data_IF_840424048764
#
_entry.id   IF_840424048764
#
_cell.length_a   1.000
_cell.length_b   1.000
_cell.length_c   1.000
_cell.angle_alpha   90.00
_cell.angle_beta   90.00
_cell.angle_gamma   90.00
#
_symmetry.space_group_name_H-M   'P 1'
#
loop_
_entity.id
_entity.type
_entity.pdbx_description
1 polymer ?
#
# COMPACT_ATOMS: atom_id res chain seq x y z
N UNK A 1 -4.67 -16.92 -13.68
CA UNK A 1 -6.01 -16.67 -13.57
C UNK A 1 -5.49 -16.67 -11.78
N UNK A 2 -6.60 -16.25 -11.24
CA UNK A 2 -6.27 -15.19 -10.07
C UNK A 2 -7.23 -15.55 -8.86
N UNK A 3 -7.87 -16.98 -8.77
CA UNK A 3 -8.90 -17.01 -7.92
C UNK A 3 -8.67 -16.81 -6.56
N UNK A 4 -9.63 -16.60 -5.89
CA UNK A 4 -9.57 -16.34 -4.71
C UNK A 4 -8.46 -15.78 -3.51
N UNK A 5 -7.48 -14.82 -4.62
CA UNK A 5 -6.03 -13.88 -4.31
C UNK A 5 -6.50 -12.70 -3.39
N UNK A 6 -6.17 -12.25 -2.45
CA UNK A 6 -6.30 -10.76 -2.40
C UNK A 6 -5.16 -9.92 -2.27
N UNK A 7 -5.07 -8.67 -2.58
CA UNK A 7 -4.36 -7.54 -2.39
C UNK A 7 -3.77 -7.21 -3.42
N UNK A 8 -3.27 -6.38 -4.40
CA UNK A 8 -2.90 -5.48 -5.16
C UNK A 8 -1.42 -5.71 -5.44
N UNK A 9 -0.59 -6.32 -6.46
CA UNK A 9 0.39 -5.84 -6.81
C UNK A 9 1.26 -4.53 -7.03
N UNK A 10 0.75 -3.66 -7.33
CA UNK A 10 1.02 -2.35 -7.18
C UNK A 10 2.44 -2.34 -8.18
N UNK A 11 2.73 -2.77 -9.02
CA UNK A 11 3.73 -2.98 -10.10
C UNK A 11 4.93 -2.73 -9.38
N UNK A 12 5.14 -3.75 -7.82
CA UNK A 12 5.76 -3.53 -7.13
C UNK A 12 6.52 -5.17 -6.15
N UNK A 13 7.57 -4.73 -6.04
CA UNK A 13 8.26 -6.26 -5.15
C UNK A 13 7.57 -6.47 -3.94
N UNK A 14 8.24 -7.43 -3.07
CA UNK A 14 6.95 -7.54 -1.71
C UNK A 14 7.87 -6.76 -0.88
N UNK A 15 9.19 -6.56 -0.63
CA UNK A 15 9.39 -6.03 0.35
C UNK A 15 9.53 -4.35 0.34
N UNK A 16 9.14 -3.92 -1.18
CA UNK A 16 8.91 -2.89 -1.63
C UNK A 16 7.20 -2.03 -1.08
N UNK A 17 6.46 -3.04 -1.66
CA UNK A 17 4.96 -2.82 -0.94
C UNK A 17 5.15 -2.74 0.80
N UNK A 18 5.68 -3.71 1.32
CA UNK A 18 5.69 -3.73 2.80
C UNK A 18 6.54 -2.33 3.12
N UNK A 19 7.12 -1.91 2.82
CA UNK A 19 7.87 -0.67 3.21
C UNK A 19 6.81 0.50 2.83
N UNK A 20 6.17 0.29 1.59
CA UNK A 20 5.28 1.48 1.18
C UNK A 20 4.09 2.21 2.45
N UNK A 21 3.68 0.53 2.71
CA UNK A 21 2.29 0.39 3.15
C UNK A 21 2.56 0.74 4.80
N UNK A 22 4.21 0.59 5.13
CA UNK A 22 4.39 1.41 6.41
C UNK A 22 4.38 2.73 6.40
N UNK A 23 5.32 2.99 5.61
CA UNK A 23 5.16 4.74 5.63
C UNK A 23 3.88 5.38 5.01
N UNK A 24 2.75 4.89 4.71
CA UNK A 24 1.80 5.86 4.23
C UNK A 24 0.67 5.26 5.77
N UNK A 25 1.15 4.31 6.92
CA UNK A 25 0.41 4.44 7.90
C UNK A 25 0.45 5.00 8.80
N UNK A 26 2.50 5.68 8.59
CA UNK A 26 3.06 6.45 9.89
C UNK A 26 2.34 7.86 9.35
N UNK A 27 2.64 7.90 7.65
CA UNK A 27 1.85 9.67 7.58
C UNK A 27 0.46 9.47 7.61
N UNK A 28 -0.43 8.62 7.87
CA UNK A 28 -1.87 8.89 7.78
C UNK A 28 -1.86 9.06 9.31
N UNK A 29 -1.16 8.49 9.92
CA UNK A 29 -1.83 8.43 11.69
C UNK A 29 -0.64 10.18 11.56
N UNK A 30 0.63 10.74 11.68
CA UNK A 30 1.22 11.75 11.63
C UNK A 30 0.12 12.96 10.98
N UNK A 31 -0.33 13.23 10.20
CA UNK A 31 -1.01 14.17 9.39
C UNK A 31 -2.51 13.80 9.71
N UNK A 32 -2.87 13.02 10.21
CA UNK A 32 -4.72 12.56 10.24
C UNK A 32 -5.23 12.59 8.60
N UNK A 33 -4.29 13.02 7.40
CA UNK A 33 -5.31 13.06 6.04
C UNK A 33 -3.66 12.69 5.33
N UNK A 34 -3.83 11.70 4.33
CA UNK A 34 -3.07 11.89 3.43
C UNK A 34 -3.55 11.70 1.77
N UNK A 35 -3.27 12.34 0.56
CA UNK A 35 -3.81 11.96 -0.47
C UNK A 35 -2.88 10.94 -1.28
N UNK A 36 -3.03 9.97 -1.64
CA UNK A 36 -2.73 9.07 -2.52
C UNK A 36 -3.59 8.48 -3.83
N UNK A 37 -2.91 7.70 -4.45
CA UNK A 37 -3.60 6.91 -5.94
C UNK A 37 -4.62 6.22 -5.52
N UNK A 38 -5.72 5.70 -6.19
CA UNK A 38 -6.70 5.34 -6.79
C UNK A 38 -6.09 4.38 -7.23
N UNK A 39 -6.35 2.66 -6.61
CA UNK A 39 -5.72 1.62 -7.44
C UNK A 39 -5.99 0.69 -8.65
#
# INVERSE_FOLDING_TARGET
MRHRTSGRQLNRNSPHRTAMWRNMTVSLVEHELIRTTLP
#
